data_IF_250210581354
#
_entry.id   IF_250210581354
#
_cell.length_a   1.000
_cell.length_b   1.000
_cell.length_c   1.000
_cell.angle_alpha   90.00
_cell.angle_beta   90.00
_cell.angle_gamma   90.00
#
_symmetry.space_group_name_H-M   'P 1'
#
loop_
_entity.id
_entity.type
_entity.pdbx_description
1 polymer ?
#
# COMPACT_ATOMS: atom_id res chain seq x y z
N UNK A 1 -9.18 -21.97 17.14
CA UNK A 1 -8.30 -21.76 17.30
C UNK A 1 -7.68 -20.26 17.19
N UNK A 2 -7.46 -19.49 18.10
CA UNK A 2 -7.14 -17.84 18.02
C UNK A 2 -5.75 -17.99 17.51
N UNK A 3 -6.35 -16.99 16.52
CA UNK A 3 -5.18 -16.56 15.23
C UNK A 3 -3.75 -16.52 15.44
N UNK A 4 -2.76 -17.05 14.53
CA UNK A 4 -1.44 -17.08 14.87
C UNK A 4 -1.30 -15.42 14.80
N UNK A 5 -0.25 -14.68 15.13
CA UNK A 5 -0.21 -13.30 14.97
C UNK A 5 0.09 -13.19 13.67
N UNK A 6 0.41 -12.13 13.13
CA UNK A 6 0.98 -11.75 11.96
C UNK A 6 2.23 -11.54 11.76
N UNK A 7 3.22 -12.35 11.23
CA UNK A 7 4.65 -12.56 11.13
C UNK A 7 5.19 -12.10 9.78
N UNK A 8 5.82 -10.63 9.83
CA UNK A 8 6.27 -10.33 8.95
C UNK A 8 7.16 -11.38 7.91
N UNK A 9 6.89 -10.35 6.89
CA UNK A 9 7.47 -11.89 5.52
C UNK A 9 6.42 -13.09 5.31
N UNK A 10 6.05 -13.78 6.44
CA UNK A 10 4.74 -15.10 6.36
C UNK A 10 3.84 -14.33 5.76
N UNK A 11 3.17 -13.31 6.75
CA UNK A 11 1.84 -12.79 6.11
C UNK A 11 1.40 -11.83 4.58
N UNK A 12 0.23 -12.58 4.05
CA UNK A 12 0.44 -11.82 2.71
C UNK A 12 -1.06 -11.19 2.44
N UNK A 13 -0.68 -10.20 1.76
CA UNK A 13 -2.71 -9.32 0.87
C UNK A 13 -3.10 -10.53 -0.40
N UNK A 14 -3.73 -10.23 -0.73
CA UNK A 14 -4.11 -10.89 -1.91
C UNK A 14 -4.77 -9.98 -2.58
N UNK A 15 -4.66 -9.72 -3.55
CA UNK A 15 -5.02 -7.89 -3.95
C UNK A 15 -5.69 -8.63 -5.45
N UNK A 16 -6.66 -7.96 -6.01
CA UNK A 16 -7.63 -8.18 -7.24
C UNK A 16 -7.84 -6.68 -7.48
N UNK A 17 -8.74 -6.28 -8.37
CA UNK A 17 -9.04 -4.56 -8.94
C UNK A 17 -10.09 -3.95 -7.94
N UNK A 18 -10.89 -4.51 -7.40
CA UNK A 18 -12.16 -4.42 -6.22
C UNK A 18 -11.85 -4.72 -5.45
N UNK A 19 -11.58 -6.31 -4.58
CA UNK A 19 -11.63 -6.70 -4.01
C UNK A 19 -10.17 -6.93 -2.89
N UNK A 20 -9.47 -6.89 -1.82
CA UNK A 20 -8.75 -7.36 -1.08
C UNK A 20 -9.26 -8.36 -0.59
N UNK A 21 -8.24 -9.64 -0.35
CA UNK A 21 -8.22 -10.79 0.75
C UNK A 21 -7.53 -10.66 1.47
N UNK A 22 -7.94 -9.78 2.74
CA UNK A 22 -7.40 -9.28 3.65
C UNK A 22 -6.88 -10.84 4.86
N UNK A 23 -5.71 -10.88 5.37
CA UNK A 23 -6.00 -11.64 6.58
C UNK A 23 -6.68 -11.27 8.05
N UNK A 24 -7.45 -12.15 8.70
CA UNK A 24 -8.40 -11.54 9.40
C UNK A 24 -7.56 -11.47 10.65
N UNK A 25 -6.62 -11.87 11.12
CA UNK A 25 -5.99 -11.50 12.16
C UNK A 25 -5.10 -9.99 12.36
N UNK A 26 -5.45 -9.38 10.78
CA UNK A 26 -5.03 -7.89 11.17
C UNK A 26 -6.02 -6.92 10.94
N UNK A 27 -7.30 -7.82 11.30
CA UNK A 27 -8.52 -6.92 11.07
C UNK A 27 -8.85 -6.48 12.25
N UNK A 28 -9.76 -5.32 12.64
CA UNK A 28 -10.45 -5.02 13.64
C UNK A 28 -12.50 -5.20 13.40
N UNK A 29 -13.06 -6.13 14.22
CA UNK A 29 -14.70 -6.03 14.04
C UNK A 29 -15.12 -4.48 14.30
N UNK A 30 -16.31 -4.01 13.78
CA UNK A 30 -17.29 -2.81 14.24
C UNK A 30 -18.22 -3.38 14.87
N UNK A 31 -18.63 -4.50 15.48
CA UNK A 31 -19.42 -5.09 16.20
C UNK A 31 -19.29 -6.82 16.46
N UNK A 32 -20.17 -7.18 17.63
CA UNK A 32 -20.09 -8.60 18.25
C UNK A 32 -20.40 -9.53 17.30
N UNK A 33 -21.35 -9.37 15.74
CA UNK A 33 -21.53 -10.54 15.29
C UNK A 33 -20.21 -10.59 13.98
N UNK A 34 -19.78 -9.26 13.86
CA UNK A 34 -18.47 -9.31 13.11
C UNK A 34 -17.46 -10.23 13.88
N UNK A 35 -17.30 -9.43 14.78
CA UNK A 35 -15.84 -9.88 15.85
C UNK A 35 -16.03 -11.73 16.05
N UNK A 36 -17.23 -12.20 16.23
CA UNK A 36 -17.25 -13.68 15.91
C UNK A 36 -16.73 -14.58 15.26
N UNK A 37 -17.17 -13.62 13.82
CA UNK A 37 -17.15 -14.19 12.58
C UNK A 37 -15.44 -13.91 11.94
N UNK A 38 -15.31 -12.89 12.63
CA UNK A 38 -13.55 -12.59 12.26
C UNK A 38 -12.35 -13.38 13.04
N UNK A 39 -12.57 -13.59 14.50
CA UNK A 39 -12.21 -14.82 15.49
C UNK A 39 -11.71 -15.94 14.69
N UNK A 40 -12.80 -16.45 13.71
CA UNK A 40 -12.78 -17.93 13.25
C UNK A 40 -12.17 -17.53 11.56
N UNK A 41 -12.38 -16.23 11.23
CA UNK A 41 -12.09 -16.42 9.52
C UNK A 41 -10.71 -16.60 9.19
N UNK A 42 -10.03 -17.03 8.45
CA UNK A 42 -8.50 -16.90 7.80
C UNK A 42 -8.56 -15.69 7.40
N UNK A 43 -8.97 -15.43 6.26
CA UNK A 43 -9.26 -14.46 5.40
C UNK A 43 -10.92 -13.46 5.05
N UNK A 44 -10.20 -12.44 5.12
CA UNK A 44 -11.80 -11.23 5.34
C UNK A 44 -11.76 -10.94 3.68
N UNK A 45 -12.80 -10.97 2.37
CA UNK A 45 -13.06 -10.32 1.43
C UNK A 45 -13.09 -8.45 1.68
N UNK A 46 -12.53 -7.92 1.50
CA UNK A 46 -12.69 -6.38 1.49
C UNK A 46 -12.97 -5.57 0.71
N UNK A 47 -13.89 -4.96 0.12
CA UNK A 47 -13.92 -3.86 -0.80
C UNK A 47 -12.99 -2.92 -0.92
N UNK A 48 -12.53 -2.32 -2.05
CA UNK A 48 -11.02 -1.45 -1.93
C UNK A 48 -12.09 0.00 -1.92
N UNK A 49 -12.46 0.46 -2.51
CA UNK A 49 -13.25 1.61 -2.27
C UNK A 49 -13.55 2.57 -1.07
N UNK A 50 -14.41 1.29 -0.10
CA UNK A 50 -14.63 1.92 0.89
C UNK A 50 -14.51 0.85 2.10
N UNK A 51 -13.57 0.35 1.96
CA UNK A 51 -12.98 -0.73 3.21
C UNK A 51 -14.34 -1.85 3.65
N UNK A 52 -15.48 -1.64 2.87
CA UNK A 52 -16.21 -2.56 3.34
C UNK A 52 -16.17 -4.51 3.33
N UNK A 53 -16.12 -5.04 4.59
CA UNK A 53 -16.28 -6.36 4.81
C UNK A 53 -17.51 -6.78 3.84
N UNK A 54 -17.07 -8.07 2.69
CA UNK A 54 -18.12 -8.06 2.23
C UNK A 54 -18.12 -9.79 2.63
N UNK A 55 -17.41 -10.15 2.69
CA UNK A 55 -17.63 -12.01 3.14
C UNK A 55 -16.01 -12.31 3.84
N UNK A 56 -16.32 -13.02 4.81
CA UNK A 56 -15.12 -13.47 5.57
C UNK A 56 -14.65 -15.39 5.40
N UNK A 57 -13.57 -15.93 5.25
CA UNK A 57 -13.48 -17.24 4.62
C UNK A 57 -13.30 -17.86 5.78
N UNK A 58 -14.27 -18.94 6.18
CA UNK A 58 -13.72 -19.92 7.52
C UNK A 58 -13.49 -21.19 6.68
N UNK A 59 -13.10 -22.32 7.96
CA UNK A 59 -13.26 -23.47 7.47
C UNK A 59 -13.94 -24.37 6.28
N UNK A 60 -15.26 -23.78 6.85
CA UNK A 60 -15.83 -24.49 5.86
C UNK A 60 -16.71 -23.56 4.62
N UNK A 61 -16.01 -22.59 4.18
CA UNK A 61 -16.28 -21.82 3.27
C UNK A 61 -16.27 -20.64 3.70
N UNK A 62 -16.75 -19.87 2.67
CA UNK A 62 -17.11 -18.43 2.27
C UNK A 62 -18.58 -17.81 2.61
N UNK A 63 -18.14 -17.50 4.13
CA UNK A 63 -19.44 -16.62 4.82
C UNK A 63 -20.00 -15.27 4.78
N UNK A 64 -21.20 -14.86 3.60
CA UNK A 64 -21.02 -13.46 3.21
C UNK A 64 -21.50 -12.59 4.61
N UNK A 65 -20.94 -11.41 4.74
CA UNK A 65 -21.15 -10.40 5.68
C UNK A 65 -22.10 -9.08 4.82
N UNK A 66 -23.03 -9.37 3.53
CA UNK A 66 -22.75 -8.39 2.87
C UNK A 66 -24.74 -8.81 2.51
N UNK A 67 -25.62 -8.75 2.02
CA UNK A 67 -27.33 -9.71 1.45
C UNK A 67 -27.21 -10.05 0.56
N UNK A 68 -26.39 -8.98 -0.36
CA UNK A 68 -25.80 -9.07 -2.17
C UNK A 68 -24.57 -9.76 -2.62
N UNK A 69 -24.17 -10.52 -2.10
CA UNK A 69 -22.57 -10.48 -2.20
C UNK A 69 -22.45 -11.10 -3.30
N UNK A 70 -23.11 -11.93 -3.99
CA UNK A 70 -23.12 -12.10 -5.53
C UNK A 70 -22.97 -11.08 -6.77
N UNK A 71 -23.56 -9.96 -6.30
CA UNK A 71 -23.32 -8.62 -7.09
C UNK A 71 -22.67 -8.09 -6.96
N UNK A 72 -21.50 -8.34 -5.94
CA UNK A 72 -20.24 -7.75 -5.95
C UNK A 72 -19.63 -7.52 -7.16
N UNK A 73 -18.77 -6.59 -7.42
CA UNK A 73 -17.96 -6.17 -8.36
C UNK A 73 -16.82 -6.51 -7.97
N UNK A 74 -16.08 -7.61 -8.81
CA UNK A 74 -14.73 -8.15 -8.75
C UNK A 74 -14.74 -9.60 -7.75
N UNK A 75 -16.18 -9.57 -7.72
CA UNK A 75 -16.45 -11.31 -6.50
C UNK A 75 -15.65 -12.38 -7.12
N UNK A 76 -16.03 -12.73 -8.52
CA UNK A 76 -15.40 -13.61 -9.20
C UNK A 76 -14.07 -13.88 -9.43
N UNK A 77 -13.21 -12.77 -9.54
CA UNK A 77 -11.76 -12.24 -9.21
C UNK A 77 -11.02 -13.05 -8.07
N UNK A 78 -12.19 -12.24 -6.96
CA UNK A 78 -11.69 -12.54 -5.35
C UNK A 78 -11.87 -14.15 -4.79
N UNK A 79 -12.71 -14.40 -5.36
CA UNK A 79 -12.78 -16.15 -5.82
C UNK A 79 -11.51 -16.91 -5.86
N UNK A 80 -11.08 -16.91 -7.87
CA UNK A 80 -10.33 -17.07 -7.68
C UNK A 80 -9.07 -16.88 -7.26
N UNK A 81 -8.71 -15.80 -6.75
CA UNK A 81 -8.09 -15.56 -5.72
C UNK A 81 -7.63 -16.01 -4.33
N UNK A 82 -8.97 -16.29 -3.89
CA UNK A 82 -8.90 -17.12 -2.61
C UNK A 82 -8.34 -18.91 -2.85
N UNK A 83 -8.77 -19.57 -4.29
CA UNK A 83 -8.39 -20.42 -4.37
C UNK A 83 -7.23 -21.01 -4.88
N UNK A 84 -6.38 -20.20 -4.90
CA UNK A 84 -4.47 -19.88 -5.49
C UNK A 84 -3.62 -20.43 -4.23
N UNK A 85 -2.78 -21.37 -4.35
CA UNK A 85 -1.89 -21.63 -3.61
C UNK A 85 -1.09 -20.21 -2.84
N UNK A 86 -0.68 -20.26 -1.33
CA UNK A 86 -0.62 -19.20 -0.93
C UNK A 86 1.11 -18.51 -1.38
N UNK A 87 1.04 -17.38 -1.49
CA UNK A 87 2.88 -16.82 -1.98
C UNK A 87 3.46 -17.75 -1.81
N UNK A 88 5.11 -18.04 -2.83
CA UNK A 88 5.94 -18.81 -2.18
C UNK A 88 6.88 -17.63 -0.92
N UNK A 89 7.08 -18.31 0.24
CA UNK A 89 8.14 -18.00 1.43
C UNK A 89 9.60 -17.70 1.22
N UNK A 90 9.95 -18.31 -0.30
CA UNK A 90 11.62 -18.36 0.00
C UNK A 90 12.20 -17.22 -1.29
N UNK A 91 13.03 -17.65 -1.38
CA UNK A 91 14.11 -15.98 -1.79
C UNK A 91 14.59 -15.94 -3.36
N UNK A 92 14.05 -16.68 -4.09
CA UNK A 92 13.93 -16.60 -5.81
C UNK A 92 12.77 -15.38 -6.16
N UNK A 93 13.41 -14.95 -6.80
CA UNK A 93 12.69 -13.88 -7.78
C UNK A 93 11.48 -14.30 -8.03
N UNK A 94 10.04 -13.92 -7.23
CA UNK A 94 9.19 -14.71 -7.86
C UNK A 94 8.11 -13.55 -8.79
N UNK A 95 7.83 -13.81 -9.79
CA UNK A 95 7.08 -12.84 -10.79
C UNK A 95 5.21 -12.28 -9.93
N UNK A 96 5.43 -11.77 -9.21
CA UNK A 96 4.25 -10.69 -8.92
C UNK A 96 3.32 -10.50 -9.75
N UNK A 97 2.60 -10.75 -10.30
CA UNK A 97 1.45 -10.58 -11.18
C UNK A 97 1.13 -9.23 -11.19
N UNK A 98 0.99 -8.42 -11.95
CA UNK A 98 0.16 -7.18 -12.10
C UNK A 98 -1.07 -7.23 -12.04
N UNK A 99 -2.00 -6.25 -11.35
CA UNK A 99 -3.69 -6.29 -11.70
C UNK A 99 -3.91 -5.50 -13.67
N UNK A 100 -4.73 -5.63 -14.04
CA UNK A 100 -5.30 -4.64 -14.88
C UNK A 100 -5.34 -3.47 -14.58
N UNK A 101 -4.95 -2.66 -15.44
CA UNK A 101 -5.03 -0.76 -15.52
C UNK A 101 -6.13 -0.59 -15.86
N UNK A 102 -7.17 -1.08 -16.62
CA UNK A 102 -8.73 -0.67 -17.39
C UNK A 102 -9.32 -0.07 -17.15
N UNK A 103 -9.64 0.00 -15.44
CA UNK A 103 -10.55 1.00 -14.50
C UNK A 103 -9.72 2.37 -14.38
N UNK A 104 -8.06 2.53 -14.45
CA UNK A 104 -7.42 3.22 -14.33
C UNK A 104 -7.86 4.78 -15.10
N UNK A 105 -8.19 4.78 -16.50
CA UNK A 105 -8.20 5.40 -17.78
C UNK A 105 -10.09 6.47 -16.83
N UNK A 106 -10.54 5.17 -16.32
CA UNK A 106 -12.19 5.80 -15.88
C UNK A 106 -11.73 6.41 -14.73
N UNK A 107 -11.24 6.50 -14.20
CA UNK A 107 -10.93 6.93 -12.59
C UNK A 107 -9.64 8.25 -13.05
N UNK A 108 -9.17 8.16 -14.15
CA UNK A 108 -8.60 9.58 -14.57
C UNK A 108 -9.26 10.77 -15.09
N UNK A 109 -10.48 9.70 -15.78
CA UNK A 109 -11.21 10.86 -16.44
C UNK A 109 -12.67 11.56 -15.57
N UNK A 110 -13.32 11.09 -14.60
CA UNK A 110 -13.54 11.53 -13.48
C UNK A 110 -13.01 12.67 -12.62
N UNK A 111 -11.62 12.79 -12.68
CA UNK A 111 -10.61 13.76 -12.21
C UNK A 111 -10.34 14.94 -13.60
N UNK A 112 -11.23 14.65 -14.65
CA UNK A 112 -10.55 15.37 -15.78
C UNK A 112 -8.80 15.27 -16.25
N UNK A 113 -8.34 14.09 -16.13
CA UNK A 113 -7.35 14.02 -16.28
C UNK A 113 -7.02 13.02 -17.44
N UNK A 114 -5.96 13.56 -18.58
CA UNK A 114 -5.72 12.54 -19.50
C UNK A 114 -4.50 11.65 -18.83
N UNK A 115 -4.22 10.51 -19.19
CA UNK A 115 -3.28 9.68 -18.98
C UNK A 115 -1.99 9.99 -19.74
N UNK A 116 -2.02 10.40 -20.71
CA UNK A 116 -0.85 10.36 -21.62
C UNK A 116 -0.55 12.00 -21.31
N UNK A 117 -1.17 12.53 -21.53
CA UNK A 117 -0.80 14.31 -21.37
C UNK A 117 -0.09 14.30 -19.52
N UNK A 118 -0.37 13.63 -18.67
CA UNK A 118 -0.13 13.57 -17.32
C UNK A 118 1.27 12.80 -17.60
N UNK A 119 1.67 11.97 -17.91
CA UNK A 119 2.76 10.81 -18.01
C UNK A 119 3.43 11.86 -19.27
N UNK A 120 3.19 12.09 -19.83
CA UNK A 120 3.97 13.40 -20.40
C UNK A 120 5.00 14.32 -19.84
N UNK A 121 4.19 14.93 -19.06
CA UNK A 121 3.99 16.44 -18.30
C UNK A 121 5.03 16.12 -17.05
N UNK A 122 4.73 14.68 -16.24
CA UNK A 122 5.04 14.81 -15.59
C UNK A 122 6.91 13.59 -15.22
N UNK A 123 6.51 12.49 -16.91
CA UNK A 123 7.41 11.62 -16.27
C UNK A 123 7.22 10.20 -15.69
N UNK A 124 5.90 10.20 -14.88
CA UNK A 124 5.71 9.25 -14.19
C UNK A 124 5.25 8.37 -15.11
N UNK A 125 5.57 7.10 -14.68
CA UNK A 125 4.66 5.95 -15.21
C UNK A 125 3.40 5.80 -14.84
N UNK A 126 2.48 5.09 -15.79
CA UNK A 126 1.42 4.23 -15.06
C UNK A 126 1.92 2.70 -14.29
N UNK A 127 1.71 3.17 -13.33
CA UNK A 127 1.68 1.74 -12.02
C UNK A 127 0.74 0.76 -11.90
N UNK A 128 0.96 -0.53 -12.57
CA UNK A 128 0.14 -1.08 -12.05
C UNK A 128 -0.11 -1.84 -10.56
N UNK A 129 -1.06 -2.14 -9.67
CA UNK A 129 -0.96 -2.59 -8.50
C UNK A 129 -0.50 -4.46 -8.68
N UNK A 130 0.30 -4.69 -7.73
CA UNK A 130 0.73 -6.41 -7.54
C UNK A 130 -0.20 -7.03 -7.11
N UNK A 131 -0.07 -8.38 -7.60
CA UNK A 131 -1.52 -8.63 -7.35
C UNK A 131 -1.47 -9.47 -5.90
N UNK A 132 -0.50 -9.53 -5.63
CA UNK A 132 -0.29 -10.13 -3.99
C UNK A 132 0.96 -8.81 -3.37
N UNK A 133 0.91 -8.76 -1.73
CA UNK A 133 1.68 -7.99 -1.10
C UNK A 133 1.98 -8.81 0.39
N UNK A 134 3.34 -8.16 0.77
CA UNK A 134 3.65 -9.35 1.86
C UNK A 134 3.92 -8.11 3.20
N UNK A 135 3.38 -8.11 4.41
CA UNK A 135 3.10 -7.41 5.37
C UNK A 135 4.58 -7.28 6.37
N UNK A 136 4.91 -5.98 6.30
CA UNK A 136 6.22 -5.71 6.42
C UNK A 136 6.39 -5.60 7.97
N UNK A 137 5.33 -5.54 9.01
CA UNK A 137 5.03 -4.84 10.02
C UNK A 137 3.97 -4.05 10.19
N UNK A 138 4.02 -2.90 11.09
CA UNK A 138 2.62 -1.76 11.21
C UNK A 138 4.01 -0.30 10.84
N UNK A 139 2.65 0.51 10.37
CA UNK A 139 3.03 1.82 10.70
C UNK A 139 2.92 2.03 11.81
N UNK A 140 3.68 3.66 11.98
CA UNK A 140 3.56 4.60 13.52
C UNK A 140 2.02 4.76 13.58
N UNK A 141 0.86 4.47 13.10
CA UNK A 141 -0.61 4.02 13.43
C UNK A 141 -0.82 3.19 14.01
N UNK A 142 0.27 2.13 13.93
CA UNK A 142 -0.50 0.40 14.10
C UNK A 142 -1.30 0.03 12.86
N UNK A 143 -1.32 0.35 11.84
CA UNK A 143 -1.83 -0.16 10.43
C UNK A 143 -1.01 -1.04 9.92
N UNK A 144 -1.86 -2.25 9.48
CA UNK A 144 -0.72 -3.25 8.46
C UNK A 144 0.06 -2.71 7.41
N UNK A 145 1.24 -2.57 7.06
CA UNK A 145 1.93 -1.75 6.28
C UNK A 145 2.28 -3.26 5.19
N UNK A 146 2.26 -2.87 4.43
CA UNK A 146 2.53 -3.74 2.92
C UNK A 146 3.36 -2.75 1.73
N UNK A 147 4.32 -4.57 1.43
CA UNK A 147 4.74 -4.02 0.68
C UNK A 147 5.48 -5.14 -0.38
N UNK A 148 5.76 -5.36 -1.40
CA UNK A 148 6.42 -6.49 -2.38
C UNK A 148 7.49 -6.99 -1.92
N UNK A 149 7.30 -7.75 -1.73
CA UNK A 149 8.29 -9.06 -0.73
C UNK A 149 9.90 -8.50 -0.80
N UNK A 150 10.43 -8.21 -1.31
CA UNK A 150 12.07 -7.78 -1.83
C UNK A 150 11.82 -6.56 -1.26
N UNK A 151 11.00 -5.63 -1.25
CA UNK A 151 10.80 -4.26 -0.69
C UNK A 151 10.61 -4.29 0.79
N UNK A 152 9.90 -5.43 1.41
CA UNK A 152 9.49 -5.81 2.41
C UNK A 152 10.78 -6.50 3.10
N UNK A 153 11.46 -7.66 2.64
CA UNK A 153 12.80 -8.19 3.04
C UNK A 153 13.82 -6.53 3.52
N UNK A 154 14.18 -5.79 2.49
CA UNK A 154 14.71 -4.15 2.16
C UNK A 154 14.67 -3.27 3.70
N UNK A 155 13.51 -3.47 3.79
CA UNK A 155 13.29 -2.53 4.68
C UNK A 155 13.24 -2.88 6.39
N UNK A 156 13.37 -4.34 6.44
CA UNK A 156 13.49 -4.83 7.75
C UNK A 156 14.85 -4.76 7.94
N UNK A 157 15.74 -5.32 7.05
CA UNK A 157 17.34 -4.99 7.45
C UNK A 157 17.55 -3.27 7.42
N UNK A 158 17.15 -3.02 6.50
CA UNK A 158 17.58 -1.31 6.38
C UNK A 158 17.39 -0.76 7.98
N UNK A 159 15.81 -1.03 8.41
CA UNK A 159 15.04 -0.54 9.96
C UNK A 159 16.49 -1.22 10.68
N UNK A 160 16.77 -2.56 10.22
CA UNK A 160 17.47 -2.99 11.92
C UNK A 160 19.24 -2.19 11.92
N UNK A 161 19.66 -2.18 10.68
CA UNK A 161 21.16 -1.26 10.37
C UNK A 161 21.06 -0.14 11.46
N UNK A 162 19.53 0.77 10.77
CA UNK A 162 19.74 2.10 11.59
C UNK A 162 19.39 2.16 13.06
N UNK A 163 18.59 0.72 13.60
CA UNK A 163 18.44 0.69 14.82
C UNK A 163 20.11 0.61 15.62
N UNK A 164 20.70 -0.56 15.17
CA UNK A 164 22.30 -0.63 15.58
C UNK A 164 23.26 0.52 15.57
N UNK A 165 22.60 1.82 15.37
CA UNK A 165 23.55 2.91 15.07
C UNK A 165 22.75 3.99 16.16
N UNK A 166 21.64 3.04 17.00
CA UNK A 166 20.96 4.35 17.24
C UNK A 166 19.84 5.12 16.72
N UNK A 167 19.53 4.93 15.38
CA UNK A 167 18.46 5.88 14.51
C UNK A 167 17.45 5.05 14.74
N UNK A 168 16.48 5.17 15.16
CA UNK A 168 15.01 4.74 14.99
C UNK A 168 13.77 5.52 13.93
N UNK A 169 13.80 4.33 12.57
CA UNK A 169 12.96 4.65 11.53
C UNK A 169 11.07 4.41 11.88
N UNK A 170 10.55 4.87 11.96
CA UNK A 170 9.64 4.60 11.50
C UNK A 170 8.43 4.58 10.27
N UNK A 171 7.74 3.72 9.65
CA UNK A 171 6.73 3.75 8.20
C UNK A 171 5.62 4.42 8.81
N UNK A 172 5.07 5.07 8.32
CA UNK A 172 4.52 6.10 7.61
C UNK A 172 3.12 5.77 6.67
N UNK A 173 3.40 5.27 5.13
CA UNK A 173 2.88 4.71 4.56
C UNK A 173 3.70 3.98 3.21
N UNK A 174 2.81 2.70 3.24
CA UNK A 174 3.78 1.63 2.37
C UNK A 174 2.49 1.63 0.67
N UNK A 175 2.11 0.36 0.83
CA UNK A 175 1.63 0.24 -0.51
C UNK A 175 -0.15 0.97 -0.55
N UNK A 176 0.14 1.61 -1.95
CA UNK A 176 -1.81 2.41 -1.41
C UNK A 176 -2.13 1.83 -2.91
N UNK A 177 -3.37 1.27 -2.67
CA UNK A 177 -4.04 1.10 -3.72
C UNK A 177 -4.59 2.10 -4.81
N UNK A 178 -5.25 2.03 -5.85
CA UNK A 178 -5.57 2.91 -6.93
C UNK A 178 -6.77 3.56 -6.25
N UNK A 179 -8.01 2.66 -5.72
CA UNK A 179 -9.18 3.19 -5.24
C UNK A 179 -9.01 3.97 -3.84
N UNK A 180 -7.72 3.74 -3.23
CA UNK A 180 -7.51 4.60 -2.16
C UNK A 180 -7.02 5.88 -2.40
N UNK A 181 -5.90 6.28 -3.27
CA UNK A 181 -5.46 7.39 -4.13
C UNK A 181 -6.72 8.17 -4.35
N UNK A 182 -7.59 7.70 -5.56
CA UNK A 182 -8.71 8.34 -5.48
C UNK A 182 -9.79 8.68 -4.75
N UNK A 183 -9.91 7.75 -3.58
CA UNK A 183 -10.57 8.35 -2.15
C UNK A 183 -9.33 9.40 -1.49
N UNK A 184 -8.35 10.10 -1.73
CA UNK A 184 -7.52 10.89 -1.45
C UNK A 184 -7.91 12.43 -2.18
N UNK A 185 -7.82 12.10 -3.35
CA UNK A 185 -8.52 13.26 -4.34
C UNK A 185 -9.70 13.59 -3.66
N UNK A 186 -11.36 12.60 -3.84
CA UNK A 186 -11.98 12.87 -3.35
C UNK A 186 -12.50 13.54 -1.83
N UNK A 187 -11.72 13.08 -1.08
CA UNK A 187 -11.47 14.09 0.42
C UNK A 187 -11.04 15.53 0.46
N UNK A 188 -9.87 15.77 -1.08
CA UNK A 188 -9.76 17.19 -0.88
C UNK A 188 -10.55 17.99 -1.38
N UNK A 189 -11.07 17.22 -2.49
CA UNK A 189 -12.18 18.19 -3.24
C UNK A 189 -13.14 18.45 -2.59
N UNK A 190 -13.59 17.50 -1.37
CA UNK A 190 -14.95 18.07 -0.83
C UNK A 190 -14.34 19.08 0.40
N UNK A 191 -12.79 19.05 0.30
CA UNK A 191 -12.59 20.26 1.52
C UNK A 191 -12.21 21.72 0.42
N UNK A 192 -12.34 21.51 -0.75
CA UNK A 192 -12.40 22.96 -1.59
C UNK A 192 -10.98 22.83 -2.54
N UNK A 193 -10.02 22.02 -2.07
CA UNK A 193 -9.42 21.75 -3.01
C UNK A 193 -9.66 21.62 -4.70
N UNK A 194 -8.87 22.34 -5.73
CA UNK A 194 -8.20 21.92 -6.90
C UNK A 194 -7.52 20.89 -7.10
N UNK A 195 -8.15 19.85 -8.64
CA UNK A 195 -7.51 18.81 -8.76
C UNK A 195 -5.70 19.35 -8.91
N UNK A 196 -5.51 20.71 -9.26
CA UNK A 196 -4.16 20.79 -9.42
C UNK A 196 -3.72 21.33 -8.37
N UNK A 197 -4.17 21.69 -7.32
CA UNK A 197 -3.43 22.01 -6.15
C UNK A 197 -3.47 20.38 -4.96
N UNK A 198 -3.95 19.51 -5.40
CA UNK A 198 -3.65 18.20 -4.88
C UNK A 198 -2.88 17.65 -5.64
N UNK A 199 -2.62 17.74 -7.45
CA UNK A 199 -1.39 17.08 -8.23
C UNK A 199 0.22 17.56 -7.64
N UNK A 200 -0.07 18.85 -6.92
CA UNK A 200 1.80 19.44 -7.05
C UNK A 200 1.82 18.71 -5.26
N UNK A 201 0.84 17.86 -4.75
CA UNK A 201 1.62 16.91 -3.49
C UNK A 201 1.23 16.07 -3.62
N UNK A 202 0.03 15.35 -4.76
CA UNK A 202 -0.12 14.05 -4.72
C UNK A 202 0.11 13.59 -6.14
N UNK A 203 0.72 12.59 -6.35
CA UNK A 203 0.43 11.86 -8.03
C UNK A 203 -0.77 11.22 -8.21
N UNK A 204 -1.14 11.73 -9.39
CA UNK A 204 -2.68 11.30 -9.82
C UNK A 204 -2.60 9.71 -9.76
N UNK A 205 -4.05 9.34 -9.55
CA UNK A 205 -4.71 7.53 -9.89
C UNK A 205 -3.77 7.09 -10.48
N UNK A 206 -2.81 5.64 -10.20
CA UNK A 206 -2.09 4.96 -10.96
C UNK A 206 -0.98 5.45 -11.43
N UNK A 207 -0.09 6.92 -10.75
CA UNK A 207 1.13 7.04 -11.38
C UNK A 207 1.53 7.12 -9.80
N UNK A 208 0.96 7.03 -8.90
CA UNK A 208 1.73 7.04 -7.84
C UNK A 208 2.61 5.78 -7.60
N UNK A 209 4.03 5.76 -7.20
CA UNK A 209 4.69 4.91 -6.78
C UNK A 209 4.36 3.52 -5.87
N UNK A 210 3.47 4.08 -4.75
CA UNK A 210 3.17 3.65 -3.84
C UNK A 210 2.22 2.37 -4.71
N UNK A 211 1.53 2.70 -5.70
CA UNK A 211 0.66 1.43 -5.92
C UNK A 211 1.92 0.35 -6.21
N UNK A 212 2.74 0.44 -6.94
CA UNK A 212 3.78 -0.99 -6.57
C UNK A 212 4.33 -1.60 -5.56
N UNK A 213 3.93 -0.97 -4.55
CA UNK A 213 4.31 -1.77 -3.25
C UNK A 213 5.68 -1.69 -2.79
N UNK A 214 6.32 -0.86 -3.97
CA UNK A 214 8.12 -0.40 -3.87
C UNK A 214 8.37 1.12 -2.87
N UNK A 215 7.27 1.82 -2.77
CA UNK A 215 7.74 3.11 -2.28
C UNK A 215 7.44 2.82 -0.77
N UNK A 216 7.59 3.48 -0.03
CA UNK A 216 7.54 3.97 1.27
C UNK A 216 8.11 5.30 1.96
N UNK A 217 7.05 5.76 2.94
CA UNK A 217 7.25 6.28 3.47
C UNK A 217 7.52 6.62 4.80
N UNK A 218 9.16 7.16 4.77
CA UNK A 218 9.91 7.14 6.08
C UNK A 218 10.25 8.18 7.13
N UNK A 219 9.72 7.83 7.94
CA UNK A 219 9.69 8.70 9.49
C UNK A 219 10.56 8.73 10.81
N UNK A 220 10.68 9.60 11.63
CA UNK A 220 11.34 9.00 12.70
C UNK A 220 10.05 9.46 14.14
N UNK A 221 10.05 8.85 14.89
CA UNK A 221 9.14 9.31 16.15
C UNK A 221 9.00 10.43 16.71
N UNK A 222 10.14 11.29 16.80
CA UNK A 222 9.98 12.71 17.67
C UNK A 222 10.00 14.01 16.13
N UNK A 223 9.22 13.61 15.12
CA UNK A 223 9.11 14.28 13.71
C UNK A 223 7.32 14.28 13.45
N UNK A 224 6.74 15.36 13.19
CA UNK A 224 5.75 15.40 12.13
C UNK A 224 5.99 14.30 10.91
N UNK A 225 4.94 13.58 10.21
CA UNK A 225 4.68 12.17 9.82
C UNK A 225 4.42 13.22 8.34
N UNK A 226 5.99 12.84 6.98
CA UNK A 226 5.26 13.10 5.93
C UNK A 226 5.42 14.96 6.26
N UNK A 227 6.98 15.34 6.83
CA UNK A 227 7.11 16.49 6.75
C UNK A 227 8.44 17.23 6.02
N UNK A 228 8.57 18.52 5.28
CA UNK A 228 9.97 18.69 4.98
C UNK A 228 10.79 19.14 6.63
N UNK A 229 10.31 19.29 7.55
CA UNK A 229 10.58 18.89 8.65
C UNK A 229 11.91 17.60 9.26
N UNK A 230 11.77 16.34 8.38
CA UNK A 230 12.30 15.46 8.73
C UNK A 230 13.44 15.92 8.13
N UNK A 231 13.95 16.27 7.02
CA UNK A 231 15.61 16.60 6.41
C UNK A 231 16.47 17.16 7.63
N UNK A 232 16.12 18.16 8.61
CA UNK A 232 16.87 18.06 9.67
C UNK A 232 16.63 17.08 10.78
N UNK A 233 16.72 15.55 10.79
CA UNK A 233 17.05 14.77 11.29
C UNK A 233 18.21 14.22 11.09
N UNK A 234 18.99 13.43 12.28
CA UNK A 234 19.64 12.59 12.34
C UNK A 234 19.30 11.21 11.44
N UNK A 235 18.05 10.86 11.81
CA UNK A 235 17.19 9.78 10.63
C UNK A 235 17.05 10.00 9.36
N UNK A 236 17.37 10.90 8.61
CA UNK A 236 17.19 11.77 7.47
C UNK A 236 18.59 11.56 7.26
N UNK A 237 19.34 11.76 7.58
CA UNK A 237 21.30 12.05 6.99
C UNK A 237 22.05 10.59 7.65
N UNK A 238 21.15 9.67 7.92
CA UNK A 238 21.60 8.69 8.55
C UNK A 238 21.40 7.72 6.76
N UNK A 239 20.09 8.04 6.35
CA UNK A 239 18.81 7.23 4.87
C UNK A 239 19.82 8.27 4.00
N UNK A 240 20.27 9.05 3.73
CA UNK A 240 21.09 9.62 2.81
C UNK A 240 22.31 9.34 2.57
N UNK A 241 23.58 8.41 3.53
CA UNK A 241 24.14 7.54 3.65
C UNK A 241 24.13 6.16 3.29
N UNK A 242 23.37 5.58 3.79
CA UNK A 242 22.91 4.36 3.88
C UNK A 242 21.96 3.10 3.01
N UNK A 243 20.65 4.13 2.64
CA UNK A 243 19.55 3.30 1.95
C UNK A 243 20.11 3.17 0.85
N UNK A 244 20.92 3.96 -0.30
CA UNK A 244 21.56 3.14 -1.40
C UNK A 244 21.98 1.79 -1.20
N UNK A 245 22.61 1.55 -0.27
CA UNK A 245 23.08 -0.09 0.19
C UNK A 245 22.04 -1.17 0.44
N UNK A 246 20.83 -1.08 0.87
CA UNK A 246 19.64 -1.12 0.92
C UNK A 246 18.74 -1.24 -0.40
N UNK A 247 18.74 -0.79 -1.41
CA UNK A 247 18.37 -0.54 -2.86
C UNK A 247 16.80 0.42 -2.86
N UNK A 248 17.53 1.59 -1.89
CA UNK A 248 16.14 2.47 -1.77
C UNK A 248 16.82 4.24 -1.95
N UNK A 249 15.81 4.71 -2.35
CA UNK A 249 16.47 5.99 -3.20
C UNK A 249 15.50 7.10 -2.89
N UNK A 250 15.58 8.28 -2.42
CA UNK A 250 14.42 9.28 -2.82
C UNK A 250 14.17 9.71 -4.25
N UNK A 251 12.80 9.36 -4.09
CA UNK A 251 12.45 9.82 -5.94
C UNK A 251 11.78 11.20 -5.46
N UNK A 252 11.74 12.19 -4.98
CA UNK A 252 10.86 13.55 -4.91
C UNK A 252 12.47 14.33 -4.22
N UNK A 253 13.58 14.68 -5.02
CA UNK A 253 14.43 16.10 -4.41
C UNK A 253 14.08 16.90 -4.18
N UNK A 254 14.16 18.12 -4.15
CA UNK A 254 13.93 19.54 -4.73
C UNK A 254 13.99 19.34 -5.83
N UNK A 255 13.44 20.25 -6.77
CA UNK A 255 14.03 20.45 -8.14
C UNK A 255 13.46 19.13 -9.20
N UNK A 256 13.17 17.84 -8.64
CA UNK A 256 12.75 16.76 -9.20
C UNK A 256 11.92 17.19 -10.57
N UNK A 257 11.75 16.20 -11.82
CA UNK A 257 11.58 16.16 -12.92
C UNK A 257 9.98 16.00 -12.93
N UNK A 258 9.60 16.09 -11.67
CA UNK A 258 7.95 15.28 -11.63
C UNK A 258 6.67 16.45 -11.64
N UNK A 259 7.33 17.19 -11.20
CA UNK A 259 6.30 18.39 -10.46
C UNK A 259 5.74 18.19 -8.99
N UNK A 260 6.30 16.80 -8.31
CA UNK A 260 5.73 17.05 -7.11
C UNK A 260 6.88 17.68 -6.19
N UNK A 261 6.05 18.30 -4.80
CA UNK A 261 6.99 18.77 -3.85
C UNK A 261 8.20 17.99 -3.41
N UNK A 262 9.24 18.31 -2.98
CA UNK A 262 10.03 17.76 -2.18
C UNK A 262 9.35 16.65 -0.90
N UNK A 263 9.99 15.90 -1.11
CA UNK A 263 9.76 14.58 -0.48
C UNK A 263 10.51 13.97 0.45
N UNK A 264 11.11 14.95 1.74
CA UNK A 264 12.63 13.83 1.99
C UNK A 264 11.70 12.69 3.01
N UNK A 265 10.79 12.16 3.31
CA UNK A 265 9.97 10.64 3.73
C UNK A 265 10.05 9.88 2.43
N UNK A 266 9.78 10.22 0.96
CA UNK A 266 9.14 9.62 0.19
C UNK A 266 10.51 8.55 -0.50
N UNK A 267 10.65 7.39 -0.18
CA UNK A 267 11.79 6.24 -0.62
C UNK A 267 11.29 5.45 -1.49
N UNK A 268 11.86 4.95 -2.71
CA UNK A 268 11.08 4.07 -3.39
C UNK A 268 12.50 2.58 -3.52
N UNK A 269 12.15 1.96 -3.42
CA UNK A 269 13.44 0.65 -3.22
C UNK A 269 13.24 0.21 -5.17
N UNK A 270 14.59 -0.12 -5.21
CA UNK A 270 15.06 -0.57 -7.09
C UNK A 270 15.04 -1.95 -6.25
N UNK A 271 15.00 -2.99 -7.43
CA UNK A 271 15.17 -4.30 -7.19
C UNK A 271 16.84 -3.88 -7.73
N UNK A 272 17.77 -4.84 -7.50
CA UNK A 272 19.51 -4.76 -7.78
C UNK A 272 18.99 -6.21 -8.88
#
# INVERSE_FOLDING_TARGET
MPHLPPTPLKTHLRNTAEIELWPAALLHARGNATARLLARARRVLRRKRDGLYLAAELADGLHPLVPRLQHEPGLAAARRALALPPPPTGGAFHPIGTLPLHRLHERLATLGLDAHAYAARTGLPLVAEPAWLTFAGFDRWRRPLWLRFDAARAWLRLREAALIDGIVLDAISGYRSHDYQLGIFERKRARGQTVAEILAVNAAPGFSEHHSGLALDIGTPSEPPAEESFERTPAFAWLCQHAGGYGFTMSYPRDNPHGIVYEPWHWRFSPS
#
